data_IF_618782811050
#
_entry.id   IF_618782811050
#
_cell.length_a   1.000
_cell.length_b   1.000
_cell.length_c   1.000
_cell.angle_alpha   90.00
_cell.angle_beta   90.00
_cell.angle_gamma   90.00
#
_symmetry.space_group_name_H-M   'P 1'
#
loop_
_entity.id
_entity.type
_entity.pdbx_description
1 polymer ?
#
# COMPACT_ATOMS: atom_id res chain seq x y z
N UNK A 1 -14.76 -28.75 -14.68
CA UNK A 1 -15.62 -28.00 -13.36
C UNK A 1 -14.86 -28.11 -12.13
N UNK A 2 -14.85 -27.43 -11.29
CA UNK A 2 -14.52 -27.59 -10.17
C UNK A 2 -15.32 -28.54 -8.92
N UNK A 3 -14.51 -29.08 -8.25
CA UNK A 3 -15.24 -29.75 -7.21
C UNK A 3 -15.09 -29.20 -6.21
N UNK A 4 -15.94 -29.60 -4.97
CA UNK A 4 -15.81 -28.53 -3.91
C UNK A 4 -14.46 -28.57 -3.06
N UNK A 5 -13.51 -29.39 -2.94
CA UNK A 5 -12.05 -29.24 -2.58
C UNK A 5 -11.48 -27.72 -3.11
N UNK A 6 -11.46 -28.24 -4.64
CA UNK A 6 -10.99 -26.99 -5.44
C UNK A 6 -11.40 -25.96 -5.20
N UNK A 7 -12.49 -25.45 -5.29
CA UNK A 7 -13.19 -24.47 -4.51
C UNK A 7 -13.21 -23.87 -3.23
N UNK A 8 -13.05 -24.61 -2.17
CA UNK A 8 -12.06 -24.60 -0.72
C UNK A 8 -10.74 -24.62 -0.77
N UNK A 9 -9.89 -24.75 -1.48
CA UNK A 9 -8.54 -24.39 -1.74
C UNK A 9 -8.47 -22.68 -2.57
N UNK A 10 -9.45 -22.68 -3.26
CA UNK A 10 -9.57 -21.29 -3.94
C UNK A 10 -10.33 -20.02 -3.10
N UNK A 11 -10.97 -20.57 -2.24
CA UNK A 11 -11.25 -20.05 -1.69
C UNK A 11 -9.95 -19.43 -0.35
N UNK A 12 -9.62 -20.58 0.20
CA UNK A 12 -8.05 -20.30 0.95
C UNK A 12 -7.50 -19.26 0.82
N UNK A 13 -6.87 -19.46 -0.66
CA UNK A 13 -5.83 -18.86 -1.13
C UNK A 13 -6.53 -17.60 -1.27
N UNK A 14 -7.67 -17.22 -1.90
CA UNK A 14 -8.09 -15.44 -1.70
C UNK A 14 -8.34 -15.25 -0.60
N UNK A 15 -8.52 -15.82 0.41
CA UNK A 15 -8.25 -15.26 2.05
C UNK A 15 -6.94 -14.99 2.38
N UNK A 16 -5.92 -15.72 1.77
CA UNK A 16 -4.63 -15.44 1.90
C UNK A 16 -3.81 -14.12 1.25
N UNK A 17 -4.36 -14.39 0.12
CA UNK A 17 -4.47 -12.88 -0.75
C UNK A 17 -4.57 -11.70 -0.29
N UNK A 18 -5.52 -11.88 0.34
CA UNK A 18 -6.87 -10.61 0.97
C UNK A 18 -5.90 -9.50 1.84
N UNK A 19 -5.03 -10.39 2.44
CA UNK A 19 -4.27 -9.76 3.22
C UNK A 19 -2.59 -8.91 2.53
N UNK A 20 -2.49 -9.39 1.42
CA UNK A 20 -1.03 -9.37 0.64
C UNK A 20 -1.68 -8.05 -0.31
N UNK A 21 -0.84 -6.72 -0.04
CA UNK A 21 -1.00 -5.58 -0.98
C UNK A 21 0.04 -5.63 -2.31
N UNK A 22 0.30 -6.07 -3.24
CA UNK A 22 1.58 -6.32 -4.10
C UNK A 22 1.47 -4.58 -4.87
N UNK A 23 2.94 -4.39 -4.93
CA UNK A 23 2.99 -3.03 -5.22
C UNK A 23 4.33 -2.94 -5.39
N UNK A 24 4.63 -1.86 -6.41
CA UNK A 24 5.78 -1.60 -7.04
C UNK A 24 6.25 -0.22 -6.92
N UNK A 25 7.84 0.08 -6.82
CA UNK A 25 8.20 1.08 -6.46
C UNK A 25 7.94 1.96 -7.02
N UNK A 26 7.13 3.31 -6.51
CA UNK A 26 7.21 4.80 -7.13
C UNK A 26 8.27 5.14 -7.50
N UNK A 27 7.70 6.63 -8.06
CA UNK A 27 8.62 7.68 -8.08
C UNK A 27 10.52 7.61 -7.38
N UNK A 28 9.41 7.81 -6.40
CA UNK A 28 10.67 8.16 -5.17
C UNK A 28 10.98 7.12 -4.41
N UNK A 29 10.81 5.94 -4.78
CA UNK A 29 11.07 4.64 -3.68
C UNK A 29 12.03 4.68 -3.25
N UNK A 30 13.17 4.51 -4.43
CA UNK A 30 14.99 4.95 -3.79
C UNK A 30 15.34 6.09 -2.50
N UNK A 31 14.25 7.20 -2.32
CA UNK A 31 14.36 8.03 -0.93
C UNK A 31 14.68 7.47 0.00
N UNK A 32 14.02 6.22 0.22
CA UNK A 32 13.98 5.48 1.45
C UNK A 32 15.23 4.18 1.65
N UNK A 33 15.23 4.35 3.07
CA UNK A 33 16.32 3.61 3.45
C UNK A 33 16.48 2.14 3.33
N UNK A 34 17.43 1.05 3.49
CA UNK A 34 17.71 -0.42 3.55
C UNK A 34 16.48 -0.50 4.51
N UNK A 35 16.67 -0.13 5.88
CA UNK A 35 16.22 -0.46 6.63
C UNK A 35 14.36 -1.17 6.84
N UNK A 36 14.09 1.05 6.40
CA UNK A 36 12.69 1.06 6.29
C UNK A 36 12.13 -0.12 4.33
N UNK A 37 12.72 -0.10 3.69
CA UNK A 37 12.44 -1.30 2.91
C UNK A 37 12.05 -2.55 3.20
N UNK A 38 13.19 -3.21 4.43
CA UNK A 38 12.84 -4.23 4.99
C UNK A 38 12.15 -4.28 5.56
N UNK A 39 11.24 -2.97 6.53
CA UNK A 39 10.22 -2.94 7.39
C UNK A 39 8.84 -3.33 6.25
N UNK A 40 8.97 -2.91 5.25
CA UNK A 40 7.95 -2.77 4.11
C UNK A 40 7.77 -3.94 3.73
N UNK A 41 8.43 -5.17 3.72
CA UNK A 41 8.90 -6.60 3.09
C UNK A 41 8.22 -7.25 4.12
N UNK A 42 8.84 -7.23 5.71
CA UNK A 42 8.34 -7.94 6.48
C UNK A 42 7.24 -8.13 7.89
N UNK A 43 6.65 -6.38 7.80
CA UNK A 43 5.90 -6.23 8.92
C UNK A 43 4.78 -5.84 8.42
N UNK A 44 3.44 -6.20 9.34
CA UNK A 44 2.23 -6.09 9.06
C UNK A 44 1.69 -4.78 9.47
N UNK A 45 1.28 -4.08 7.81
CA UNK A 45 0.58 -2.39 8.49
C UNK A 45 -0.69 -2.69 9.12
N UNK A 46 -1.50 -1.78 9.57
CA UNK A 46 -2.93 -2.16 10.73
C UNK A 46 -3.62 -0.62 9.89
N UNK A 47 -4.66 -0.98 8.96
CA UNK A 47 -5.48 0.21 8.61
C UNK A 47 -6.01 0.95 9.63
N UNK A 48 -5.62 2.17 10.53
CA UNK A 48 -5.74 2.85 11.23
C UNK A 48 -7.34 3.72 11.39
N UNK A 49 -7.50 4.37 9.48
CA UNK A 49 -8.83 4.95 9.20
C UNK A 49 -8.33 4.97 8.13
N UNK A 50 -9.81 5.11 7.21
CA UNK A 50 -9.82 5.40 5.38
C UNK A 50 -11.59 6.44 5.52
N UNK A 51 -11.09 6.69 4.15
CA UNK A 51 -12.17 7.64 3.68
C UNK A 51 -11.87 6.83 2.70
N UNK A 52 -12.97 8.13 1.62
CA UNK A 52 -12.38 7.77 0.19
C UNK A 52 -11.38 8.09 -0.53
N UNK A 53 -11.11 9.18 0.41
CA UNK A 53 -9.37 9.97 -0.58
C UNK A 53 -8.11 8.85 -0.27
N UNK A 54 -8.17 7.97 1.16
CA UNK A 54 -7.35 7.60 1.59
C UNK A 54 -6.92 6.45 2.55
N UNK A 55 -6.25 5.42 2.57
CA UNK A 55 -5.87 4.54 3.49
C UNK A 55 -4.95 5.30 4.64
N UNK A 56 -5.11 5.12 6.29
CA UNK A 56 -4.05 5.40 6.93
C UNK A 56 -3.72 4.01 7.51
N UNK A 57 -2.35 4.08 8.39
CA UNK A 57 -1.77 2.76 9.06
C UNK A 57 -1.45 3.37 9.93
N UNK A 58 -1.48 2.42 11.60
CA UNK A 58 -0.80 2.88 12.57
C UNK A 58 0.71 2.70 12.61
N UNK A 59 0.97 2.40 12.06
CA UNK A 59 2.62 2.05 11.90
C UNK A 59 3.32 2.64 10.95
N UNK A 60 4.32 2.73 10.72
CA UNK A 60 4.55 3.68 9.44
C UNK A 60 6.52 3.11 9.53
N UNK A 61 7.32 3.84 8.80
CA UNK A 61 8.52 3.86 8.30
C UNK A 61 9.26 5.19 9.17
N UNK A 62 10.79 5.41 9.15
CA UNK A 62 11.34 6.62 9.82
C UNK A 62 10.72 7.47 9.46
N UNK A 63 10.59 8.57 10.39
CA UNK A 63 11.07 10.09 10.37
C UNK A 63 11.98 10.34 9.41
N UNK A 64 11.65 11.74 8.63
CA UNK A 64 12.60 12.00 7.17
C UNK A 64 12.08 13.21 7.21
N UNK A 65 13.00 14.35 6.12
CA UNK A 65 12.66 15.27 5.88
C UNK A 65 12.76 15.52 4.54
N UNK A 66 12.10 14.67 3.61
CA UNK A 66 12.19 14.14 2.23
C UNK A 66 11.19 15.25 1.81
N UNK A 67 11.37 16.11 0.60
CA UNK A 67 10.34 16.70 0.06
C UNK A 67 10.67 16.73 -1.73
N UNK A 68 9.49 16.93 -2.35
CA UNK A 68 9.72 16.83 -3.78
C UNK A 68 8.55 17.89 -3.98
N UNK A 69 9.36 18.44 -5.45
CA UNK A 69 8.29 19.22 -6.04
C UNK A 69 7.02 18.55 -5.91
N UNK A 70 5.77 19.39 -5.82
CA UNK A 70 4.22 19.09 -6.22
C UNK A 70 4.15 18.57 -7.23
N UNK A 71 3.82 17.07 -7.36
CA UNK A 71 3.97 16.30 -8.51
C UNK A 71 2.40 15.45 -8.72
N UNK A 72 2.20 15.10 -9.60
CA UNK A 72 0.78 14.34 -9.93
C UNK A 72 1.24 13.32 -9.05
N UNK A 73 -0.04 12.47 -8.88
CA UNK A 73 -0.41 11.70 -8.31
C UNK A 73 -1.90 10.99 -8.48
N UNK A 74 -1.72 9.37 -9.07
CA UNK A 74 -2.39 8.89 -10.08
C UNK A 74 -3.64 8.01 -8.60
N UNK A 75 -4.62 7.04 -8.69
CA UNK A 75 -5.03 6.30 -7.79
C UNK A 75 -3.90 4.95 -7.71
N UNK A 76 -3.70 4.61 -6.52
CA UNK A 76 -2.91 3.76 -5.88
C UNK A 76 -1.76 4.08 -5.61
N UNK A 77 -1.02 5.52 -5.50
CA UNK A 77 0.11 5.94 -5.20
C UNK A 77 0.02 6.21 -3.52
N UNK A 78 1.00 5.39 -2.62
CA UNK A 78 1.24 5.39 -1.43
C UNK A 78 2.44 6.88 -1.44
N UNK A 79 1.94 7.89 -0.61
CA UNK A 79 2.80 8.72 -0.34
C UNK A 79 3.77 8.57 1.03
N UNK A 80 4.63 9.02 1.49
CA UNK A 80 5.41 9.19 2.58
C UNK A 80 5.09 10.50 3.30
N UNK A 81 4.86 10.75 4.27
CA UNK A 81 4.91 11.89 5.30
C UNK A 81 6.38 12.22 5.57
N UNK A 82 6.29 13.53 6.29
CA UNK A 82 7.66 13.34 7.32
C UNK A 82 7.51 12.67 8.40
N UNK A 83 6.49 12.37 9.13
CA UNK A 83 6.38 12.13 10.41
C UNK A 83 6.62 10.00 9.92
N UNK A 84 6.77 10.08 8.91
CA UNK A 84 7.06 8.26 8.45
C UNK A 84 5.50 7.60 8.45
N UNK A 85 4.39 8.01 8.26
CA UNK A 85 3.28 7.85 8.13
C UNK A 85 3.22 7.46 6.34
N UNK A 86 1.97 6.54 6.14
CA UNK A 86 1.91 6.37 5.01
C UNK A 86 0.56 6.60 4.56
N UNK A 87 0.71 6.98 3.32
CA UNK A 87 -0.96 7.13 2.64
C UNK A 87 -1.22 6.53 1.63
N UNK A 88 -1.86 5.87 1.30
CA UNK A 88 -2.58 5.07 0.27
C UNK A 88 -3.57 5.54 -0.41
N UNK A 89 -3.30 6.18 -1.55
CA UNK A 89 -4.23 7.45 -1.71
C UNK A 89 -5.61 6.05 -2.92
N UNK A 90 -6.59 6.06 -3.12
CA UNK A 90 -7.61 5.76 -3.40
C UNK A 90 -8.27 6.46 -4.71
N UNK A 91 -9.46 6.06 -5.22
CA UNK A 91 -10.15 6.40 -6.77
C UNK A 91 -10.43 7.84 -6.26
N UNK A 92 -10.94 8.22 -5.26
CA UNK A 92 -11.36 9.94 -4.77
C UNK A 92 -10.40 10.61 -4.14
N UNK A 93 -8.78 10.24 -4.13
CA UNK A 93 -8.21 10.84 -3.61
C UNK A 93 -7.31 12.54 -4.29
N UNK A 94 -6.40 12.90 -3.71
CA UNK A 94 -5.93 14.24 -4.23
C UNK A 94 -5.10 14.18 -6.12
N UNK A 95 -5.27 14.39 -6.44
CA UNK A 95 -4.80 14.65 -7.82
C UNK A 95 -3.07 14.75 -8.36
N UNK A 96 -2.63 15.75 -6.93
CA UNK A 96 -1.36 16.27 -7.06
C UNK A 96 -0.75 16.26 -5.53
N UNK A 97 0.59 16.28 -5.30
CA UNK A 97 1.05 16.34 -3.65
C UNK A 97 2.69 16.38 -3.84
N UNK A 98 3.13 16.63 -2.55
CA UNK A 98 4.07 17.34 -2.53
C UNK A 98 5.04 16.16 -1.52
N UNK A 99 4.16 15.04 -1.24
CA UNK A 99 4.83 14.18 -0.37
C UNK A 99 5.69 13.14 -1.79
N UNK A 100 6.90 12.44 -0.66
CA UNK A 100 7.41 11.20 -2.00
C UNK A 100 6.30 10.36 -2.07
N UNK A 101 6.76 9.50 -3.07
CA UNK A 101 5.57 8.62 -4.11
C UNK A 101 6.52 7.57 -3.79
N UNK A 102 6.43 6.31 -2.86
CA UNK A 102 7.30 5.38 -2.37
C UNK A 102 6.42 4.63 -3.36
N UNK A 103 5.55 3.70 -3.47
CA UNK A 103 4.85 2.99 -3.53
C UNK A 103 3.79 2.58 -4.29
N UNK A 104 3.63 1.82 -5.86
CA UNK A 104 2.05 2.29 -6.40
C UNK A 104 1.56 0.90 -6.28
N UNK A 105 0.61 0.63 -6.42
CA UNK A 105 -0.89 -0.18 -6.11
C UNK A 105 -1.11 -0.76 -7.86
N UNK A 106 -1.41 -1.77 -8.00
CA UNK A 106 -2.39 -1.98 -9.22
C UNK A 106 -3.83 -1.73 -8.99
N UNK A 107 -4.84 -1.94 -9.81
CA UNK A 107 -5.80 -2.39 -9.72
C UNK A 107 -6.71 -3.10 -8.77
N UNK A 108 -5.95 -4.19 -8.81
CA UNK A 108 -6.14 -5.16 -7.99
C UNK A 108 -5.89 -5.42 -6.92
N UNK A 109 -4.92 -4.56 -6.21
CA UNK A 109 -4.07 -3.66 -5.13
C UNK A 109 -5.65 -3.07 -4.05
N UNK A 110 -5.47 -2.23 -4.88
CA UNK A 110 -6.53 -1.12 -4.75
C UNK A 110 -7.74 -0.96 -4.66
N UNK A 111 -8.54 -2.52 -5.62
CA UNK A 111 -9.59 -3.16 -5.10
C UNK A 111 -9.39 -3.94 -3.59
N UNK A 112 -8.14 -4.85 -3.72
CA UNK A 112 -8.22 -5.63 -2.52
C UNK A 112 -8.16 -4.27 -0.97
N UNK A 113 -7.30 -3.66 -1.21
CA UNK A 113 -7.44 -2.56 -0.30
C UNK A 113 -8.51 -1.55 0.29
N UNK A 114 -9.43 -1.36 -0.58
CA UNK A 114 -10.75 -0.69 -0.86
C UNK A 114 -11.69 -1.88 0.70
N UNK A 115 -11.65 -2.42 0.63
CA UNK A 115 -12.29 -3.77 1.11
C UNK A 115 -11.82 -3.95 2.76
N UNK A 116 -11.02 -3.51 3.10
CA UNK A 116 -10.45 -3.13 4.62
C UNK A 116 -11.05 -2.27 5.58
N UNK A 117 -10.65 -2.46 6.55
CA UNK A 117 -11.49 -1.23 7.53
C UNK A 117 -10.49 -1.05 8.72
N UNK A 118 -11.16 -0.60 9.58
CA UNK A 118 -10.09 -0.42 10.68
C UNK A 118 -9.88 -1.38 11.39
N UNK A 119 -7.74 -1.63 11.84
CA UNK A 119 -7.72 -2.31 12.42
C UNK A 119 -7.29 -4.19 11.83
N UNK A 120 -7.49 -3.95 10.69
CA UNK A 120 -7.31 -4.85 9.55
C UNK A 120 -5.94 -4.92 9.52
N UNK A 121 -5.22 -5.78 9.04
CA UNK A 121 -3.81 -5.71 8.68
C UNK A 121 -3.75 -6.23 7.78
N UNK A 122 -2.29 -5.79 7.03
CA UNK A 122 -2.04 -5.67 5.21
C UNK A 122 -0.53 -6.15 5.34
N UNK A 123 -0.13 -6.75 4.37
CA UNK A 123 1.39 -7.00 4.28
C UNK A 123 1.72 -6.66 2.86
N UNK A 124 2.42 -5.68 2.64
CA UNK A 124 2.97 -5.42 1.29
C UNK A 124 3.89 -5.94 0.48
N UNK A 125 3.72 -6.38 -0.61
CA UNK A 125 4.77 -7.19 -1.46
C UNK A 125 5.05 -6.14 -2.57
N UNK A 126 6.72 -6.11 -2.41
CA UNK A 126 7.00 -5.21 -3.22
C UNK A 126 7.52 -6.02 -4.69
N UNK A 127 6.76 -5.72 -5.72
CA UNK A 127 7.06 -6.81 -7.05
C UNK A 127 8.11 -5.60 -7.84
N UNK A 128 8.78 -6.16 -8.80
CA UNK A 128 9.80 -5.56 -9.66
C UNK A 128 8.64 -5.36 -11.11
N UNK A 129 8.72 -4.08 -11.74
CA UNK A 129 8.37 -4.32 -13.27
C UNK A 129 9.74 -4.47 -13.61
N UNK A 130 9.51 -5.49 -14.96
CA UNK A 130 10.39 -6.35 -15.81
C UNK A 130 10.54 -5.31 -16.77
#
# INVERSE_FOLDING_TARGET
KKNNLDFAGLMYTESVFKSTIEVSPGPEFNFINNKDIQLLDEEYFIVSSNNRMGYFFENGLSPNNFSIITSPVIPGTIQLTPSGNMIALMKDGQVSGGYPRILQMNELSISILSQKKQGDKIKFKIVELS
#
